data_IF_431835867176
#
_entry.id   IF_431835867176
#
_cell.length_a   1.000
_cell.length_b   1.000
_cell.length_c   1.000
_cell.angle_alpha   90.00
_cell.angle_beta   90.00
_cell.angle_gamma   90.00
#
_symmetry.space_group_name_H-M   'P 1'
#
loop_
_entity.id
_entity.type
_entity.pdbx_description
1 polymer ?
#
# COMPACT_ATOMS: atom_id res chain seq x y z
N UNK A 1 4.39 22.13 29.35
CA UNK A 1 3.12 22.02 27.58
C UNK A 1 2.27 23.50 27.66
N UNK A 2 1.38 23.40 28.53
CA UNK A 2 0.14 24.35 28.10
C UNK A 2 0.29 25.86 28.16
N UNK A 3 1.48 26.33 28.95
CA UNK A 3 1.69 28.35 29.07
C UNK A 3 3.35 28.20 28.35
N UNK A 4 3.57 27.36 28.19
CA UNK A 4 4.96 27.85 27.27
C UNK A 4 5.48 27.02 26.03
N UNK A 5 4.86 26.05 25.33
CA UNK A 5 4.48 25.67 23.68
C UNK A 5 3.88 26.23 22.81
N UNK A 6 4.96 26.62 21.82
CA UNK A 6 4.18 27.28 20.48
C UNK A 6 3.57 26.02 19.72
N UNK A 7 3.99 24.75 19.78
CA UNK A 7 3.75 23.30 18.99
C UNK A 7 3.84 22.41 19.93
N UNK A 8 2.46 21.55 19.79
CA UNK A 8 2.51 20.52 20.30
C UNK A 8 2.70 19.49 19.14
N UNK A 9 3.10 17.93 19.76
CA UNK A 9 3.75 16.86 18.65
C UNK A 9 3.42 16.12 19.37
N UNK A 10 2.80 14.83 19.25
CA UNK A 10 2.14 13.40 20.04
C UNK A 10 3.43 12.54 18.88
N UNK A 11 4.00 11.54 19.92
CA UNK A 11 4.85 10.57 19.77
C UNK A 11 4.57 8.96 19.13
N UNK A 12 3.93 8.75 18.36
CA UNK A 12 3.50 7.54 17.31
C UNK A 12 4.73 6.67 16.87
N UNK A 13 3.56 5.09 17.00
CA UNK A 13 4.72 4.11 16.42
C UNK A 13 4.08 3.18 15.54
N UNK A 14 4.59 2.60 14.54
CA UNK A 14 3.42 1.47 13.81
C UNK A 14 4.23 -0.20 14.70
N UNK A 15 2.95 -0.55 14.27
CA UNK A 15 2.04 -2.03 14.73
C UNK A 15 3.07 -3.22 14.24
N UNK A 16 4.67 -3.05 14.26
CA UNK A 16 5.21 -3.99 13.48
C UNK A 16 4.94 -5.14 13.68
N UNK A 17 4.15 -5.58 15.09
CA UNK A 17 3.37 -6.92 15.22
C UNK A 17 2.54 -7.89 14.06
N UNK A 18 1.73 -6.81 13.62
CA UNK A 18 0.48 -6.85 13.00
C UNK A 18 1.14 -7.33 11.30
N UNK A 19 1.83 -6.14 11.29
CA UNK A 19 2.72 -6.59 9.77
C UNK A 19 3.52 -7.79 9.40
N UNK A 20 3.47 -8.54 8.34
CA UNK A 20 4.16 -9.58 8.20
C UNK A 20 5.62 -9.61 7.63
N UNK A 21 5.98 -9.04 8.59
CA UNK A 21 7.68 -8.88 8.23
C UNK A 21 8.40 -9.20 9.08
N UNK A 22 10.22 -9.20 8.55
CA UNK A 22 10.95 -9.84 9.55
C UNK A 22 11.19 -8.88 10.32
N UNK A 23 11.42 -7.46 10.63
CA UNK A 23 11.74 -6.43 11.38
C UNK A 23 10.29 -6.38 12.31
N UNK A 24 10.99 -6.65 13.66
CA UNK A 24 10.03 -6.56 14.62
C UNK A 24 9.90 -5.29 15.56
N UNK A 25 10.98 -4.24 15.34
CA UNK A 25 11.02 -2.97 16.11
C UNK A 25 10.15 -1.90 15.37
N UNK A 26 9.59 -1.00 16.11
CA UNK A 26 8.47 -0.07 15.99
C UNK A 26 9.52 0.72 15.06
N UNK A 27 8.55 1.69 14.14
CA UNK A 27 8.98 2.39 13.55
C UNK A 27 8.82 4.05 14.07
N UNK A 28 9.38 4.93 15.03
CA UNK A 28 8.88 6.13 15.76
C UNK A 28 8.48 7.30 15.27
N UNK A 29 7.87 8.11 15.19
CA UNK A 29 7.79 9.59 14.41
C UNK A 29 6.76 10.64 15.66
N UNK A 30 7.43 11.80 15.23
CA UNK A 30 6.53 12.80 15.88
C UNK A 30 5.63 13.16 14.68
N UNK A 31 4.03 13.81 15.53
CA UNK A 31 2.82 13.76 14.28
C UNK A 31 2.69 15.29 15.50
N UNK A 32 2.65 16.72 14.43
CA UNK A 32 2.10 17.77 14.84
C UNK A 32 0.91 17.94 14.85
N UNK A 33 0.68 18.50 16.06
CA UNK A 33 -1.55 18.71 16.24
C UNK A 33 -1.35 19.87 15.64
N UNK A 34 -2.16 20.21 14.81
CA UNK A 34 -2.94 21.64 14.23
C UNK A 34 -4.44 21.67 14.63
N UNK A 35 -4.70 22.80 14.24
CA UNK A 35 -6.58 23.00 14.81
C UNK A 35 -6.26 23.25 16.27
N UNK A 36 -6.91 24.02 16.55
CA UNK A 36 -7.48 24.52 18.06
C UNK A 36 -6.08 25.22 18.76
N UNK A 37 -6.40 25.52 20.06
CA UNK A 37 -4.88 26.26 20.96
C UNK A 37 -4.35 25.21 21.66
N UNK A 38 -3.73 26.10 22.53
CA UNK A 38 -2.18 24.68 22.88
C UNK A 38 -2.62 23.89 23.99
N UNK A 39 -3.51 24.31 24.89
CA UNK A 39 -4.65 23.81 25.83
C UNK A 39 -5.11 22.57 24.94
N UNK A 40 -5.91 22.99 24.13
CA UNK A 40 -6.99 21.98 23.50
C UNK A 40 -6.25 20.73 22.75
N UNK A 41 -4.96 21.29 22.44
CA UNK A 41 -4.24 20.42 21.74
C UNK A 41 -3.31 19.57 22.63
N UNK A 42 -3.13 19.46 23.76
CA UNK A 42 -2.27 18.80 25.21
C UNK A 42 -3.66 18.17 25.57
N UNK A 43 -4.93 18.64 25.82
CA UNK A 43 -6.25 17.92 26.18
C UNK A 43 -6.46 16.81 25.48
N UNK A 44 -6.29 16.74 24.15
CA UNK A 44 -6.80 15.92 23.28
C UNK A 44 -5.67 14.72 22.96
N UNK A 45 -4.34 15.53 22.38
CA UNK A 45 -3.01 14.75 23.03
C UNK A 45 -3.25 13.52 23.80
N UNK A 46 -3.61 14.03 25.58
CA UNK A 46 -4.01 13.25 26.38
C UNK A 46 -4.88 12.14 26.19
N UNK A 47 -6.30 12.82 25.58
CA UNK A 47 -7.47 11.53 25.54
C UNK A 47 -7.07 10.31 24.25
N UNK A 48 -6.27 11.03 23.33
CA UNK A 48 -5.91 9.74 22.31
C UNK A 48 -4.09 9.18 23.10
N UNK A 49 -4.53 9.07 23.74
CA UNK A 49 -2.81 8.57 24.36
C UNK A 49 -3.19 6.69 24.66
N UNK A 50 -2.20 6.06 24.63
CA UNK A 50 -2.58 4.46 24.41
C UNK A 50 -3.61 4.29 22.91
N UNK A 51 -4.40 4.72 22.58
CA UNK A 51 -5.37 4.77 21.80
C UNK A 51 -4.85 4.50 20.45
N UNK A 52 -5.38 3.68 19.51
CA UNK A 52 -4.88 3.54 18.02
C UNK A 52 -5.57 4.57 17.31
N UNK A 53 -4.84 4.77 16.36
CA UNK A 53 -5.23 6.43 15.22
C UNK A 53 -5.07 5.26 14.31
N UNK A 54 -6.40 5.16 13.39
CA UNK A 54 -6.82 4.73 11.94
C UNK A 54 -6.42 5.69 10.82
N UNK A 55 -6.09 5.27 9.85
CA UNK A 55 -5.35 6.10 8.56
C UNK A 55 -6.73 6.56 8.33
N UNK A 56 -7.96 6.97 8.28
CA UNK A 56 -9.22 6.99 7.61
C UNK A 56 -9.36 8.50 8.23
N UNK A 57 -9.34 8.13 9.62
CA UNK A 57 -9.34 9.34 10.79
C UNK A 57 -8.34 10.27 10.67
N UNK A 58 -7.27 10.36 9.80
CA UNK A 58 -6.65 11.38 9.38
C UNK A 58 -6.60 11.60 8.18
N UNK A 59 -6.78 11.00 7.05
CA UNK A 59 -6.60 11.39 5.56
C UNK A 59 -8.08 10.92 4.53
N UNK A 60 -8.89 11.55 4.11
CA UNK A 60 -9.77 11.63 3.52
C UNK A 60 -9.73 10.87 2.33
N UNK A 61 -10.70 10.32 1.65
CA UNK A 61 -10.75 9.76 0.26
C UNK A 61 -10.74 10.99 -0.89
N UNK A 62 -9.87 10.47 -1.78
CA UNK A 62 -9.70 11.71 -2.54
C UNK A 62 -9.44 12.90 -2.10
N UNK A 63 -8.47 12.84 -1.08
CA UNK A 63 -7.35 13.61 -0.32
C UNK A 63 -6.09 13.96 -1.48
N UNK A 64 -5.17 15.12 -1.53
CA UNK A 64 -4.07 15.19 -1.95
C UNK A 64 -3.25 15.45 -1.23
N UNK A 65 -2.21 13.90 -1.10
CA UNK A 65 -1.25 14.20 0.03
C UNK A 65 0.79 13.77 -0.45
N UNK A 66 1.07 14.37 0.31
CA UNK A 66 2.46 14.26 0.09
C UNK A 66 3.31 13.28 0.64
N UNK A 67 4.22 12.24 -0.17
CA UNK A 67 4.37 11.02 0.31
C UNK A 67 6.11 11.59 -0.07
N UNK A 68 6.59 11.33 1.39
CA UNK A 68 7.95 11.10 2.01
C UNK A 68 8.53 10.35 2.42
N UNK A 69 9.54 9.52 2.18
CA UNK A 69 11.04 8.35 1.82
C UNK A 69 11.85 8.48 1.09
N UNK A 70 12.90 7.34 1.78
CA UNK A 70 13.99 7.32 1.24
C UNK A 70 13.92 6.45 -0.46
N UNK A 71 14.19 6.92 -1.46
CA UNK A 71 14.48 6.29 -2.53
C UNK A 71 15.30 5.00 -2.71
N UNK A 72 14.73 4.37 -3.71
CA UNK A 72 15.20 2.90 -3.77
C UNK A 72 16.73 2.94 -4.57
N UNK A 73 17.62 3.12 -3.64
CA UNK A 73 18.97 2.74 -3.42
C UNK A 73 19.83 1.67 -4.79
N UNK A 74 20.74 2.38 -5.38
CA UNK A 74 20.77 2.27 -6.91
C UNK A 74 22.70 1.30 -6.20
N UNK A 75 23.07 1.43 -5.38
CA UNK A 75 24.51 1.45 -5.39
C UNK A 75 25.49 2.33 -6.31
N UNK A 76 27.01 1.77 -6.25
CA UNK A 76 27.59 2.66 -7.01
C UNK A 76 27.05 2.44 -8.55
N UNK A 77 27.30 3.53 -9.70
CA UNK A 77 26.42 3.53 -10.89
C UNK A 77 27.37 4.30 -11.81
N UNK A 78 27.69 4.23 -12.89
CA UNK A 78 28.42 5.05 -13.90
C UNK A 78 27.16 5.90 -14.64
N UNK A 79 27.73 7.01 -15.52
CA UNK A 79 27.02 8.33 -16.04
C UNK A 79 25.85 7.64 -16.82
N UNK A 80 25.92 6.61 -17.44
CA UNK A 80 24.73 6.34 -18.42
C UNK A 80 23.43 5.73 -17.24
N UNK A 81 23.67 5.73 -15.70
CA UNK A 81 22.71 4.89 -14.38
C UNK A 81 22.61 5.97 -13.92
N UNK A 82 23.08 7.25 -13.81
CA UNK A 82 22.91 8.19 -12.61
C UNK A 82 22.46 9.20 -13.42
N UNK A 83 23.16 9.96 -14.63
CA UNK A 83 22.62 11.07 -15.29
C UNK A 83 21.97 10.70 -16.57
N UNK A 84 21.81 9.37 -16.90
CA UNK A 84 20.90 8.85 -18.07
C UNK A 84 21.33 9.34 -19.59
N UNK A 85 22.76 9.84 -20.01
CA UNK A 85 23.01 9.82 -21.18
C UNK A 85 22.99 8.94 -21.99
N UNK A 86 23.15 8.54 -23.65
CA UNK A 86 22.90 8.09 -24.17
C UNK A 86 23.07 6.71 -24.45
N UNK A 87 22.43 5.46 -24.24
CA UNK A 87 23.09 4.02 -23.88
C UNK A 87 22.68 3.27 -25.19
N UNK A 88 23.35 2.13 -25.31
CA UNK A 88 23.37 0.98 -26.63
C UNK A 88 22.37 0.08 -26.34
N UNK A 89 22.15 -0.74 -27.15
CA UNK A 89 20.75 -1.34 -26.98
C UNK A 89 20.78 -3.05 -26.85
N UNK A 90 20.16 -3.45 -26.13
CA UNK A 90 19.40 -4.89 -26.17
C UNK A 90 18.19 -5.22 -25.04
N UNK A 91 17.42 -6.18 -25.47
CA UNK A 91 16.19 -6.66 -24.89
C UNK A 91 16.47 -8.08 -24.11
N UNK A 92 15.52 -8.35 -22.74
CA UNK A 92 14.68 -9.26 -22.19
C UNK A 92 13.43 -9.06 -20.86
N UNK A 93 13.02 -9.62 -20.29
CA UNK A 93 11.55 -9.75 -19.62
C UNK A 93 11.88 -10.61 -18.13
N UNK A 94 10.41 -10.67 -17.38
CA UNK A 94 10.33 -11.75 -15.72
C UNK A 94 9.17 -11.69 -15.55
N UNK A 95 8.94 -12.86 -14.70
CA UNK A 95 9.07 -13.64 -13.40
C UNK A 95 7.91 -13.63 -12.74
N UNK A 96 7.15 -14.87 -11.60
CA UNK A 96 6.66 -15.74 -10.66
C UNK A 96 4.89 -15.12 -10.19
N UNK A 97 3.87 -15.91 -9.52
CA UNK A 97 2.56 -15.21 -8.93
C UNK A 97 2.31 -15.72 -7.43
N UNK A 98 1.99 -15.14 -6.30
CA UNK A 98 0.61 -15.69 -5.39
C UNK A 98 0.03 -14.95 -3.90
N UNK A 99 -1.08 -14.57 -3.65
CA UNK A 99 -2.56 -14.14 -3.17
C UNK A 99 -2.88 -12.97 -2.81
N UNK A 100 -3.91 -12.46 -2.36
CA UNK A 100 -5.68 -12.47 -2.47
C UNK A 100 -6.78 -11.54 -1.02
N UNK A 101 -6.42 -10.07 -1.31
CA UNK A 101 -8.57 -9.61 -0.48
C UNK A 101 -8.33 -8.65 -1.48
N UNK A 102 -9.93 -8.09 -1.58
CA UNK A 102 -10.59 -6.78 -1.73
C UNK A 102 -11.02 -6.51 -2.95
N UNK A 103 -12.16 -5.96 -3.19
CA UNK A 103 -13.00 -5.64 -4.81
C UNK A 103 -13.37 -4.12 -4.99
N UNK A 104 -14.73 -3.77 -5.95
CA UNK A 104 -15.27 -2.58 -6.60
C UNK A 104 -16.75 -2.61 -6.30
N UNK A 105 -17.56 -1.30 -6.29
CA UNK A 105 -19.08 -1.25 -6.51
C UNK A 105 -19.75 -1.75 -8.05
N UNK A 106 -19.18 -1.37 -9.42
CA UNK A 106 -18.94 -1.70 -10.16
C UNK A 106 -18.81 -3.06 -10.90
N UNK A 107 -17.86 -3.65 -10.12
CA UNK A 107 -17.52 -5.33 -10.37
C UNK A 107 -17.46 -5.66 -8.84
N UNK A 108 -18.37 -6.36 -8.88
CA UNK A 108 -19.12 -7.64 -7.94
C UNK A 108 -18.10 -8.54 -7.87
N UNK A 109 -17.61 -8.98 -8.39
CA UNK A 109 -16.50 -10.49 -8.33
C UNK A 109 -15.60 -10.39 -6.69
N UNK A 110 -15.32 -11.30 -5.97
CA UNK A 110 -15.19 -11.56 -4.91
C UNK A 110 -13.66 -11.30 -5.22
N UNK A 111 -12.97 -10.39 -5.39
CA UNK A 111 -11.48 -10.18 -5.93
C UNK A 111 -10.96 -9.31 -5.25
N UNK A 112 -9.62 -9.12 -5.27
CA UNK A 112 -8.58 -8.96 -4.29
C UNK A 112 -7.49 -7.83 -4.66
N UNK A 113 -7.50 -6.93 -4.36
CA UNK A 113 -6.54 -5.74 -4.38
C UNK A 113 -4.85 -6.22 -4.19
N UNK A 114 -4.56 -7.35 -2.99
CA UNK A 114 -3.31 -7.88 -3.29
C UNK A 114 -3.94 -8.79 -4.49
N UNK A 115 -3.21 -9.25 -5.58
CA UNK A 115 -3.84 -10.00 -6.78
C UNK A 115 -3.92 -11.14 -6.94
N UNK A 116 -4.83 -11.69 -7.97
CA UNK A 116 -4.96 -13.00 -7.80
C UNK A 116 -2.98 -14.00 -7.75
N UNK A 117 -1.90 -12.99 -7.86
CA UNK A 117 -0.98 -13.59 -6.59
C UNK A 117 0.10 -12.30 -6.07
N UNK A 118 -0.42 -11.93 -5.35
CA UNK A 118 0.10 -11.33 -3.99
C UNK A 118 1.09 -10.02 -4.42
N UNK A 119 1.28 -9.47 -3.55
CA UNK A 119 3.19 -8.14 -4.13
C UNK A 119 3.79 -8.52 -3.84
N UNK A 120 4.93 -9.13 -5.25
CA UNK A 120 5.97 -9.27 -5.86
C UNK A 120 7.31 -9.01 -4.29
N UNK A 121 7.52 -9.82 -3.77
CA UNK A 121 8.48 -9.25 -2.66
C UNK A 121 8.24 -8.79 -1.38
N UNK A 122 6.97 -8.46 -1.17
CA UNK A 122 6.00 -7.58 -0.15
C UNK A 122 5.13 -8.64 0.62
N UNK A 123 4.27 -9.64 -0.13
CA UNK A 123 3.56 -10.86 0.34
C UNK A 123 1.75 -10.38 0.27
N UNK A 124 1.24 -10.55 1.25
CA UNK A 124 -0.32 -9.90 1.24
C UNK A 124 -0.34 -8.80 2.32
N UNK A 125 -1.39 -8.14 2.09
CA UNK A 125 -1.64 -6.59 2.30
C UNK A 125 -2.68 -7.32 3.53
N UNK A 126 -2.86 -7.68 4.65
CA UNK A 126 -3.66 -7.82 5.67
C UNK A 126 -4.64 -6.70 6.65
N UNK A 127 -4.27 -5.69 6.23
CA UNK A 127 -4.84 -4.33 6.93
C UNK A 127 -5.17 -3.25 6.34
N UNK A 128 -5.26 -2.35 6.66
CA UNK A 128 -5.66 -0.73 5.88
C UNK A 128 -4.53 -0.69 5.06
N UNK A 129 -5.41 0.01 3.63
CA UNK A 129 -4.13 0.42 3.30
C UNK A 129 -5.09 2.10 2.15
N UNK A 130 -4.02 2.90 1.70
CA UNK A 130 -4.37 3.64 0.90
C UNK A 130 -3.94 3.67 -0.72
N UNK A 131 -4.66 3.82 -1.41
CA UNK A 131 -4.58 3.78 -2.67
C UNK A 131 -3.97 4.87 -3.65
N UNK A 132 -2.84 5.21 -3.38
CA UNK A 132 -2.23 6.44 -4.23
C UNK A 132 -2.15 6.63 -5.91
N UNK A 133 -2.16 7.33 -6.32
CA UNK A 133 -2.16 7.10 -7.76
C UNK A 133 -0.95 7.25 -8.46
N UNK A 134 -0.71 6.76 -9.10
CA UNK A 134 1.00 6.69 -10.00
C UNK A 134 1.58 5.73 -9.00
N UNK A 135 3.19 6.74 -9.05
CA UNK A 135 4.16 5.79 -8.43
C UNK A 135 4.38 6.38 -6.64
N UNK A 136 5.55 5.52 -6.14
CA UNK A 136 4.96 6.35 -4.89
C UNK A 136 7.15 6.00 -4.90
N UNK A 137 8.32 6.75 -3.96
CA UNK A 137 9.01 6.73 -3.64
C UNK A 137 9.47 5.56 -2.79
N UNK A 138 10.45 4.84 -3.32
CA UNK A 138 11.38 3.92 -2.55
C UNK A 138 11.34 2.32 -2.63
N UNK A 139 11.38 1.64 -2.29
CA UNK A 139 11.30 -0.10 -2.32
C UNK A 139 10.14 -0.88 -1.33
N UNK A 140 9.14 -2.28 -1.72
CA UNK A 140 8.84 -2.40 -1.32
C UNK A 140 9.17 -2.76 0.28
N UNK A 141 8.24 -2.94 1.02
CA UNK A 141 8.71 -2.96 2.73
C UNK A 141 9.22 -1.71 3.12
N UNK A 142 9.18 -0.82 2.61
CA UNK A 142 9.96 0.41 2.82
C UNK A 142 8.73 1.08 3.48
N UNK A 143 9.02 1.93 4.78
CA UNK A 143 7.92 2.71 5.35
C UNK A 143 8.39 3.98 4.52
N UNK A 144 7.20 4.67 4.64
CA UNK A 144 6.78 6.16 3.54
C UNK A 144 6.09 6.77 4.78
N UNK A 145 6.03 7.82 4.89
CA UNK A 145 5.30 9.34 5.85
C UNK A 145 4.44 9.82 4.30
N UNK A 146 3.23 9.63 5.21
CA UNK A 146 2.29 10.57 4.32
C UNK A 146 1.90 10.90 5.01
N UNK A 147 1.83 12.90 4.67
CA UNK A 147 1.41 14.08 5.52
C UNK A 147 0.78 14.77 4.28
N UNK A 148 -0.28 15.26 5.28
CA UNK A 148 -1.41 16.76 4.01
C UNK A 148 -0.57 17.21 3.79
N UNK A 149 -0.58 17.97 2.37
CA UNK A 149 -0.04 18.72 1.43
C UNK A 149 0.08 20.03 1.99
N UNK A 150 1.53 20.87 1.88
CA UNK A 150 1.57 21.94 2.56
C UNK A 150 0.84 22.93 1.42
N UNK A 151 0.57 22.73 0.31
CA UNK A 151 -0.52 23.24 -1.09
C UNK A 151 -1.96 23.29 -0.75
N UNK A 152 -2.31 24.97 -0.65
CA UNK A 152 -3.76 25.07 -0.74
C UNK A 152 -4.59 24.57 -2.30
N UNK A 153 -5.35 23.44 -2.79
CA UNK A 153 -5.45 22.90 -3.29
C UNK A 153 -6.90 23.53 -4.19
N UNK A 154 -6.48 24.34 -5.46
CA UNK A 154 -7.25 25.01 -6.42
C UNK A 154 -7.37 24.33 -7.28
N UNK A 155 -6.91 23.53 -8.17
CA UNK A 155 -7.21 22.86 -9.25
C UNK A 155 -8.18 22.17 -9.52
N UNK A 156 -9.30 22.14 -10.06
CA UNK A 156 -10.17 21.31 -10.66
C UNK A 156 -10.03 19.43 -10.39
N UNK A 157 -8.68 19.41 -11.00
CA UNK A 157 -8.43 17.89 -10.53
C UNK A 157 -7.80 17.20 -9.33
N UNK A 158 -7.36 18.04 -8.29
CA UNK A 158 -7.32 17.96 -7.08
C UNK A 158 -8.70 18.07 -6.39
N UNK A 159 -9.76 18.39 -7.02
CA UNK A 159 -11.05 18.08 -6.15
C UNK A 159 -11.85 17.25 -6.94
N UNK A 160 -11.21 16.10 -7.81
CA UNK A 160 -11.96 15.20 -8.45
C UNK A 160 -12.28 14.10 -8.30
N UNK A 161 -13.54 14.12 -7.45
CA UNK A 161 -14.25 12.82 -6.77
C UNK A 161 -13.80 11.19 -7.70
N UNK A 162 -13.13 10.56 -7.25
CA UNK A 162 -12.23 9.31 -7.82
C UNK A 162 -13.75 8.24 -7.47
N UNK A 163 -14.32 7.48 -8.17
CA UNK A 163 -15.16 6.68 -8.43
C UNK A 163 -14.23 5.36 -9.32
N UNK A 164 -14.31 4.42 -8.42
CA UNK A 164 -13.20 3.40 -8.77
C UNK A 164 -14.31 2.44 -9.75
N UNK A 165 -14.46 2.30 -10.95
CA UNK A 165 -15.22 0.99 -11.66
C UNK A 165 -14.79 -0.32 -11.73
N UNK A 166 -13.37 -0.17 -11.48
CA UNK A 166 -12.55 -1.40 -11.58
C UNK A 166 -11.05 -1.53 -11.53
N UNK A 167 -10.59 -2.26 -10.65
CA UNK A 167 -9.10 -2.61 -10.18
C UNK A 167 -8.59 -4.02 -10.88
N UNK A 168 -7.47 -3.92 -11.28
CA UNK A 168 -7.03 -5.29 -11.91
C UNK A 168 -6.29 -6.23 -10.54
N UNK A 169 -6.84 -7.06 -10.55
CA UNK A 169 -6.79 -8.25 -9.38
C UNK A 169 -5.34 -9.09 -10.39
N UNK A 170 -5.39 -8.84 -11.64
CA UNK A 170 -4.19 -9.71 -11.96
C UNK A 170 -3.09 -9.47 -11.58
N UNK A 171 -2.26 -10.85 -11.09
CA UNK A 171 -0.82 -10.42 -10.49
C UNK A 171 0.11 -10.55 -11.67
N UNK A 172 0.60 -9.30 -10.92
CA UNK A 172 1.78 -8.41 -11.46
C UNK A 172 3.43 -8.83 -11.69
N UNK A 173 3.06 -10.25 -12.33
CA UNK A 173 3.83 -11.28 -11.83
C UNK A 173 3.76 -12.41 -12.73
N UNK A 174 4.16 -12.46 -13.84
CA UNK A 174 4.28 -13.12 -15.17
C UNK A 174 3.14 -12.15 -16.18
N UNK A 175 2.32 -13.21 -16.77
CA UNK A 175 1.10 -12.30 -17.82
C UNK A 175 -0.26 -12.67 -17.03
N UNK A 176 -0.81 -11.41 -16.49
CA UNK A 176 -2.52 -11.68 -15.71
C UNK A 176 -2.98 -12.34 -17.76
N UNK A 177 -4.15 -13.64 -17.03
CA UNK A 177 -4.98 -13.71 -17.61
C UNK A 177 -6.21 -13.44 -16.83
N UNK A 178 -6.20 -13.70 -15.73
CA UNK A 178 -7.11 -14.34 -14.97
C UNK A 178 -6.71 -13.10 -13.42
N UNK A 179 -8.22 -12.86 -13.10
CA UNK A 179 -8.37 -11.91 -11.64
C UNK A 179 -8.72 -12.83 -10.51
N UNK A 180 -9.47 -14.25 -11.33
CA UNK A 180 -10.28 -14.64 -9.82
C UNK A 180 -9.35 -15.96 -10.04
N UNK A 181 -9.60 -17.26 -9.18
CA UNK A 181 -8.86 -18.58 -9.18
C UNK A 181 -10.20 -19.43 -9.20
N UNK A 182 -11.64 -18.94 -8.84
CA UNK A 182 -12.89 -19.46 -9.95
C UNK A 182 -12.80 -19.04 -11.07
N UNK A 183 -12.75 -17.75 -11.36
CA UNK A 183 -12.31 -17.87 -13.17
C UNK A 183 -11.45 -18.88 -14.01
N UNK A 184 -10.22 -18.65 -13.39
CA UNK A 184 -9.08 -19.71 -13.52
C UNK A 184 -9.35 -21.19 -13.80
N UNK A 185 -10.14 -21.28 -12.59
CA UNK A 185 -10.67 -23.01 -12.63
C UNK A 185 -11.94 -23.36 -13.57
N UNK A 186 -12.83 -22.76 -13.60
CA UNK A 186 -14.05 -22.63 -14.67
C UNK A 186 -12.97 -22.67 -16.10
N UNK A 187 -12.23 -21.66 -16.62
CA UNK A 187 -11.26 -22.24 -17.77
C UNK A 187 -10.69 -23.06 -18.18
N UNK A 188 -10.31 -23.67 -16.96
CA UNK A 188 -9.36 -24.66 -17.57
C UNK A 188 -9.70 -25.75 -17.11
N UNK A 189 -10.98 -26.53 -16.51
CA UNK A 189 -11.54 -27.31 -15.94
C UNK A 189 -11.31 -28.04 -14.61
N UNK A 190 -11.02 -29.44 -14.85
CA UNK A 190 -10.26 -30.52 -13.90
C UNK A 190 -9.07 -30.45 -14.58
N UNK A 191 -8.06 -30.84 -13.99
CA UNK A 191 -6.83 -31.05 -14.14
C UNK A 191 -6.18 -32.47 -13.68
N UNK A 192 -5.40 -33.30 -14.32
CA UNK A 192 -4.73 -34.22 -13.70
C UNK A 192 -4.70 -34.51 -12.07
N UNK A 193 -3.99 -33.17 -11.31
CA UNK A 193 -3.86 -33.19 -10.10
C UNK A 193 -5.10 -33.18 -9.23
N UNK A 194 -6.17 -32.97 -9.82
CA UNK A 194 -7.33 -32.63 -8.79
C UNK A 194 -8.30 -33.83 -9.31
N UNK A 195 -8.39 -34.46 -10.30
CA UNK A 195 -8.45 -36.01 -10.59
C UNK A 195 -7.65 -36.77 -9.30
N UNK A 196 -6.53 -36.17 -9.75
CA UNK A 196 -6.00 -37.38 -8.71
C UNK A 196 -6.24 -37.13 -6.95
N UNK A 197 -6.11 -36.07 -6.70
CA UNK A 197 -6.32 -35.54 -5.07
C UNK A 197 -8.65 -35.90 -4.65
N UNK A 198 -8.87 -36.13 -6.04
CA UNK A 198 -10.49 -36.65 -5.78
C UNK A 198 -10.06 -38.44 -5.51
N UNK A 199 -9.40 -38.66 -6.37
CA UNK A 199 -8.79 -40.24 -6.09
C UNK A 199 -8.17 -40.82 -5.02
N UNK A 200 -7.70 -39.80 -4.56
CA UNK A 200 -7.43 -40.07 -2.94
C UNK A 200 -8.06 -39.92 -1.66
N UNK A 201 -9.10 -38.44 -1.72
CA UNK A 201 -10.05 -38.37 -1.40
C UNK A 201 -11.31 -39.62 -1.17
N UNK A 202 -11.36 -39.99 -2.19
CA UNK A 202 -12.28 -41.21 -2.20
C UNK A 202 -11.82 -42.42 -1.84
N UNK A 203 -10.61 -42.50 -0.78
CA UNK A 203 -9.74 -43.75 -0.74
C UNK A 203 -9.32 -43.83 1.15
N UNK A 204 -10.00 -42.57 1.65
CA UNK A 204 -9.50 -42.19 3.13
C UNK A 204 -11.09 -42.25 3.87
#
# INVERSE_FOLDING_TARGET
MKKYCSKIRVIAHTQMKVMKHREKKAHIMEIQVNGGTVPEKVDWAKEHLEKQVAVDSVFAQDEMIDCIGVTKGKGFKGVTSRWHTKKLPRKTHKGLRKKRNGGTEYDITEKSINPMGGFPHYGLVNQDFVMIRGCCVGSKKRPITLRKSLIVQTKRFAHEKINLKWIDTSSKLGHGRFQTHAEKRAFMGKLKKDLIAESEAAKA
#
